data_IF_838435393481
#
_entry.id   IF_838435393481
#
_cell.length_a   1.000
_cell.length_b   1.000
_cell.length_c   1.000
_cell.angle_alpha   90.00
_cell.angle_beta   90.00
_cell.angle_gamma   90.00
#
_symmetry.space_group_name_H-M   'P 1'
#
loop_
_entity.id
_entity.type
_entity.pdbx_description
1 polymer ?
#
# COMPACT_ATOMS: atom_id res chain seq x y z
N UNK A 1 -36.43 4.15 -2.11
CA UNK A 1 -35.08 4.43 -2.10
C UNK A 1 -35.18 5.45 -3.34
N UNK A 2 -34.25 6.98 -2.68
CA UNK A 2 -34.10 8.13 -3.52
C UNK A 2 -33.07 7.61 -4.82
N UNK A 3 -33.65 8.01 -5.70
CA UNK A 3 -32.96 7.83 -7.21
C UNK A 3 -32.62 9.18 -7.76
N UNK A 4 -31.00 8.91 -6.91
CA UNK A 4 -30.15 10.02 -7.69
C UNK A 4 -30.36 10.68 -9.42
N UNK A 5 -30.20 11.60 -9.94
CA UNK A 5 -30.00 11.61 -11.37
C UNK A 5 -28.86 11.40 -11.55
N UNK A 6 -29.00 11.07 -12.98
CA UNK A 6 -27.52 10.68 -14.03
C UNK A 6 -26.76 12.01 -13.72
N UNK A 7 -26.74 12.85 -13.87
CA UNK A 7 -26.08 14.48 -13.45
C UNK A 7 -25.61 14.68 -12.24
N UNK A 8 -26.18 14.31 -11.28
CA UNK A 8 -25.70 14.28 -10.23
C UNK A 8 -24.77 12.58 -10.04
N UNK A 9 -24.97 11.76 -10.08
CA UNK A 9 -23.97 11.04 -9.99
C UNK A 9 -22.27 10.96 -10.66
N UNK A 10 -22.93 11.96 -12.42
CA UNK A 10 -21.32 12.54 -12.64
C UNK A 10 -20.60 13.80 -12.43
N UNK A 11 -21.60 14.48 -11.64
CA UNK A 11 -21.21 15.68 -10.82
C UNK A 11 -20.12 15.24 -9.51
N UNK A 12 -21.05 14.34 -8.77
CA UNK A 12 -20.18 13.48 -7.44
C UNK A 12 -18.70 12.92 -8.11
N UNK A 13 -18.93 12.13 -9.37
CA UNK A 13 -18.16 11.67 -9.53
C UNK A 13 -16.71 11.82 -10.44
N UNK A 14 -16.85 13.34 -11.02
CA UNK A 14 -16.11 14.24 -11.21
C UNK A 14 -15.57 15.07 -9.59
N UNK A 15 -15.91 15.37 -8.98
CA UNK A 15 -15.67 15.85 -7.45
C UNK A 15 -14.54 14.95 -6.97
N UNK A 16 -15.25 13.49 -7.04
CA UNK A 16 -14.25 12.46 -6.33
C UNK A 16 -12.50 12.10 -7.07
N UNK A 17 -12.71 12.48 -8.27
CA UNK A 17 -11.63 12.12 -9.16
C UNK A 17 -11.21 13.51 -8.89
N UNK A 18 -9.57 13.84 -9.14
CA UNK A 18 -8.70 14.42 -9.67
C UNK A 18 -8.97 15.28 -10.65
N UNK A 19 -8.71 16.39 -10.96
CA UNK A 19 -7.43 17.19 -10.32
C UNK A 19 -8.05 18.09 -9.23
N UNK A 20 -9.25 18.74 -9.20
CA UNK A 20 -9.61 19.09 -7.65
C UNK A 20 -10.22 18.34 -6.99
N UNK A 21 -10.39 17.20 -6.49
CA UNK A 21 -10.60 16.21 -5.29
C UNK A 21 -10.99 16.65 -3.71
N UNK A 22 -12.08 16.50 -4.02
CA UNK A 22 -12.84 16.81 -3.25
C UNK A 22 -13.05 15.50 -2.13
N UNK A 23 -12.80 15.54 -0.70
CA UNK A 23 -13.31 14.35 0.38
C UNK A 23 -15.19 14.20 -0.16
N UNK A 24 -15.47 12.71 0.36
CA UNK A 24 -16.11 11.72 0.49
C UNK A 24 -17.41 12.88 1.80
N UNK A 25 -16.67 13.55 2.87
CA UNK A 25 -17.44 14.19 3.79
C UNK A 25 -17.68 15.54 3.59
N UNK A 26 -16.46 16.10 2.61
CA UNK A 26 -17.58 17.67 1.92
C UNK A 26 -18.54 17.34 0.96
N UNK A 27 -18.47 16.36 0.19
CA UNK A 27 -19.28 16.33 -0.63
C UNK A 27 -21.21 16.15 -0.23
N UNK A 28 -20.42 14.95 1.13
CA UNK A 28 -21.55 14.55 1.80
C UNK A 28 -22.23 15.97 2.43
N UNK A 29 -21.58 16.67 2.87
CA UNK A 29 -21.85 17.91 3.71
C UNK A 29 -22.65 18.82 2.47
N UNK A 30 -22.14 18.84 1.37
CA UNK A 30 -22.40 19.68 0.45
C UNK A 30 -23.93 19.38 -0.31
N UNK A 31 -23.74 18.50 -0.34
CA UNK A 31 -25.40 17.89 -1.84
C UNK A 31 -26.57 16.88 -0.41
N UNK A 32 -26.18 16.95 0.70
CA UNK A 32 -26.77 16.61 1.31
C UNK A 32 -26.94 14.68 1.26
N UNK A 33 -26.30 14.18 0.37
CA UNK A 33 -26.18 12.59 -0.04
C UNK A 33 -25.13 12.19 1.26
N UNK A 34 -25.68 11.29 1.82
CA UNK A 34 -25.26 10.56 2.86
C UNK A 34 -23.85 9.63 2.10
N UNK A 35 -22.86 9.64 3.55
CA UNK A 35 -21.71 9.30 2.88
C UNK A 35 -21.56 7.82 2.32
N UNK A 36 -22.61 6.60 2.94
CA UNK A 36 -22.41 5.32 2.75
C UNK A 36 -22.83 5.18 0.99
N UNK A 37 -23.96 6.33 0.73
CA UNK A 37 -24.59 6.14 -0.94
C UNK A 37 -23.12 6.48 -1.84
N UNK A 38 -22.53 7.36 -1.12
CA UNK A 38 -21.36 7.81 -2.18
C UNK A 38 -20.09 7.12 -2.17
N UNK A 39 -20.17 6.34 -1.13
CA UNK A 39 -18.69 5.02 -1.15
C UNK A 39 -19.47 3.72 -2.09
N UNK A 40 -20.63 3.77 -2.02
CA UNK A 40 -21.03 2.37 -2.73
C UNK A 40 -20.93 3.05 -4.51
N UNK A 41 -21.07 4.19 -4.72
CA UNK A 41 -21.37 4.56 -6.14
C UNK A 41 -19.34 4.51 -6.61
N UNK A 42 -18.44 5.15 -5.46
CA UNK A 42 -17.20 4.76 -5.66
C UNK A 42 -17.09 3.76 -5.73
N UNK A 43 -17.46 2.18 -5.10
CA UNK A 43 -17.57 0.96 -5.24
C UNK A 43 -17.59 0.68 -6.77
N UNK A 44 -18.76 1.07 -6.90
CA UNK A 44 -19.40 0.62 -8.20
C UNK A 44 -18.78 1.48 -9.58
N UNK A 45 -18.35 2.38 -9.69
CA UNK A 45 -17.19 3.10 -10.48
C UNK A 45 -15.66 2.03 -10.51
N UNK A 46 -15.35 1.80 -9.49
CA UNK A 46 -13.90 1.71 -9.29
C UNK A 46 -13.91 -0.16 -9.93
N UNK A 47 -15.05 -0.84 -9.86
CA UNK A 47 -15.39 -2.26 -10.25
C UNK A 47 -15.47 -2.24 -12.16
N UNK A 48 -16.19 -0.82 -12.45
CA UNK A 48 -16.18 -0.64 -13.66
C UNK A 48 -15.17 -0.45 -14.31
N UNK A 49 -13.92 -0.63 -13.59
CA UNK A 49 -12.66 0.51 -14.14
C UNK A 49 -12.37 1.59 -14.03
N UNK A 50 -13.60 2.75 -13.80
CA UNK A 50 -12.74 4.24 -13.57
C UNK A 50 -12.14 4.42 -12.26
N UNK A 51 -11.33 5.23 -12.38
CA UNK A 51 -10.12 5.66 -11.68
C UNK A 51 -11.26 6.83 -10.57
N UNK A 52 -11.18 6.31 -9.34
CA UNK A 52 -12.05 7.03 -8.42
C UNK A 52 -11.34 6.27 -6.94
N UNK A 53 -10.30 7.04 -6.78
CA UNK A 53 -9.23 6.69 -5.82
C UNK A 53 -10.25 6.18 -4.58
N UNK A 54 -9.64 5.45 -3.69
CA UNK A 54 -10.36 4.76 -2.58
C UNK A 54 -9.91 6.01 -1.49
N UNK A 55 -8.68 6.58 -1.67
CA UNK A 55 -8.42 7.26 -0.68
C UNK A 55 -7.67 8.73 -0.86
N UNK A 56 -7.86 9.29 0.36
CA UNK A 56 -7.28 10.88 0.03
C UNK A 56 -6.00 10.72 0.63
N UNK A 57 -5.37 9.49 0.73
CA UNK A 57 -3.78 9.56 0.87
C UNK A 57 -3.34 9.99 -0.62
N UNK A 58 -1.75 10.05 -0.06
CA UNK A 58 -1.05 10.71 -1.26
C UNK A 58 -0.97 9.48 -2.41
N UNK A 59 -0.74 9.78 -3.76
CA UNK A 59 -0.40 8.40 -4.88
C UNK A 59 0.32 7.28 -4.29
N UNK A 60 1.48 7.36 -3.56
CA UNK A 60 1.92 6.48 -2.53
C UNK A 60 1.25 5.26 -1.86
N UNK A 61 -0.06 6.15 -1.41
CA UNK A 61 -0.82 5.41 -0.27
C UNK A 61 -1.90 4.73 -0.65
N UNK A 62 -2.06 4.35 -2.30
CA UNK A 62 -2.94 4.23 -3.42
C UNK A 62 -2.80 2.18 -3.13
N UNK A 63 -3.82 1.94 -3.44
CA UNK A 63 -3.95 -0.09 -3.20
C UNK A 63 -3.08 -0.22 -4.48
N UNK A 64 -2.71 -1.62 -4.84
CA UNK A 64 -1.86 -2.08 -5.75
C UNK A 64 -2.87 -2.12 -7.20
N UNK A 65 -4.36 -2.56 -6.74
CA UNK A 65 -5.05 -2.33 -7.64
C UNK A 65 -5.16 -1.06 -8.62
N UNK A 66 -5.26 0.08 -7.73
CA UNK A 66 -5.22 1.70 -8.42
C UNK A 66 -4.32 1.97 -8.83
N UNK A 67 -2.94 1.78 -8.69
CA UNK A 67 -1.42 1.71 -9.07
C UNK A 67 -1.10 1.10 -10.34
N UNK A 68 -1.82 0.00 -10.14
CA UNK A 68 -2.03 -0.79 -11.78
C UNK A 68 -2.78 -0.59 -12.64
N UNK A 69 -4.16 0.13 -12.48
CA UNK A 69 -5.10 0.30 -13.44
C UNK A 69 -4.30 1.93 -14.26
N UNK A 70 -3.31 2.79 -13.59
CA UNK A 70 -2.53 3.88 -14.16
C UNK A 70 -2.04 3.03 -15.10
N UNK A 71 -0.86 2.17 -14.63
CA UNK A 71 -0.11 1.44 -15.43
C UNK A 71 -0.98 0.67 -16.67
N UNK A 72 -1.88 0.65 -16.66
CA UNK A 72 -2.45 0.41 -18.06
C UNK A 72 -3.15 0.97 -18.93
N UNK A 73 -3.54 2.27 -18.06
CA UNK A 73 -3.99 3.16 -19.04
C UNK A 73 -3.15 4.15 -19.62
N UNK A 74 -1.74 4.03 -18.86
CA UNK A 74 -0.90 5.14 -19.50
C UNK A 74 0.45 4.66 -20.57
N UNK A 75 0.13 3.01 -20.94
CA UNK A 75 0.55 1.97 -21.32
C UNK A 75 1.03 2.24 -23.00
N UNK A 76 0.12 3.33 -23.23
CA UNK A 76 -0.17 3.55 -24.53
C UNK A 76 0.50 5.19 -24.68
N UNK A 77 0.43 5.59 -23.80
CA UNK A 77 0.70 7.35 -23.92
C UNK A 77 1.89 7.54 -24.50
N UNK A 78 2.12 8.47 -25.19
CA UNK A 78 2.97 9.82 -25.33
C UNK A 78 3.74 10.43 -23.89
N UNK A 79 4.75 11.25 -24.11
CA UNK A 79 4.80 12.27 -23.22
C UNK A 79 4.35 13.26 -22.94
N UNK A 80 3.48 13.74 -23.75
CA UNK A 80 2.69 14.84 -23.64
C UNK A 80 1.13 14.10 -22.90
N UNK A 81 1.00 13.39 -23.24
CA UNK A 81 -0.58 12.57 -23.12
C UNK A 81 -0.26 12.13 -21.68
N UNK A 82 1.12 11.36 -21.02
CA UNK A 82 1.16 10.90 -20.15
C UNK A 82 1.27 11.76 -19.12
N UNK A 83 1.52 13.48 -19.17
CA UNK A 83 1.91 14.56 -18.28
C UNK A 83 0.06 15.06 -18.00
N UNK A 84 -0.29 15.36 -19.06
CA UNK A 84 -1.99 15.67 -19.19
C UNK A 84 -3.08 14.49 -18.14
N UNK A 85 -2.74 13.50 -18.45
CA UNK A 85 -3.00 12.27 -17.46
C UNK A 85 -2.54 12.65 -16.14
N UNK A 86 -1.27 12.74 -15.69
CA UNK A 86 -0.60 13.09 -14.74
C UNK A 86 -1.24 14.31 -13.41
N UNK A 87 -1.63 15.43 -15.14
CA UNK A 87 -2.15 16.76 -14.06
C UNK A 87 -3.38 16.51 -13.36
N UNK A 88 -4.12 15.97 -14.46
CA UNK A 88 -5.60 15.58 -14.21
C UNK A 88 -5.36 15.25 -13.22
N UNK A 89 -4.77 13.64 -12.82
CA UNK A 89 -5.32 12.43 -11.62
C UNK A 89 -4.30 13.37 -10.41
N UNK A 90 -3.53 14.43 -10.42
CA UNK A 90 -2.41 14.68 -9.30
C UNK A 90 -1.33 14.07 -8.82
N UNK A 91 -1.18 13.27 -10.23
CA UNK A 91 0.34 12.12 -10.28
C UNK A 91 1.37 12.96 -10.92
N UNK A 92 2.91 11.93 -10.56
CA UNK A 92 3.62 12.95 -11.38
C UNK A 92 4.37 11.49 -12.53
N UNK A 93 4.67 11.55 -13.80
CA UNK A 93 5.00 10.67 -14.88
C UNK A 93 6.30 9.98 -14.32
N UNK A 94 6.64 10.26 -12.88
CA UNK A 94 7.82 9.53 -12.32
C UNK A 94 7.18 8.15 -11.86
N UNK A 95 6.09 8.46 -10.66
CA UNK A 95 5.31 7.72 -9.74
C UNK A 95 4.50 7.08 -11.12
N UNK A 96 3.87 7.17 -12.05
CA UNK A 96 3.86 5.93 -13.33
C UNK A 96 5.00 5.16 -13.35
N UNK A 97 5.76 5.25 -14.28
CA UNK A 97 7.15 4.94 -14.47
C UNK A 97 7.31 4.32 -13.50
N UNK A 98 7.69 4.35 -12.32
CA UNK A 98 8.39 3.58 -11.15
C UNK A 98 7.11 2.14 -10.65
N UNK A 99 5.75 2.60 -11.35
CA UNK A 99 4.72 1.59 -10.99
C UNK A 99 4.61 0.63 -12.19
N UNK A 100 5.20 0.99 -13.17
CA UNK A 100 5.16 0.04 -14.68
C UNK A 100 6.27 -0.70 -14.16
N UNK A 101 7.78 -0.02 -13.89
CA UNK A 101 9.10 -0.74 -13.40
C UNK A 101 8.20 -2.08 -12.36
N UNK A 102 7.83 -1.71 -10.97
CA UNK A 102 7.50 -2.72 -10.32
C UNK A 102 6.47 -3.57 -10.73
N UNK A 103 5.61 -3.44 -11.55
CA UNK A 103 4.15 -4.41 -12.18
C UNK A 103 5.83 -4.83 -12.77
N UNK A 104 6.34 -5.03 -14.08
CA UNK A 104 7.35 -5.91 -14.34
C UNK A 104 8.47 -6.24 -14.27
N UNK A 105 8.67 -5.90 -12.90
CA UNK A 105 9.78 -6.63 -11.96
C UNK A 105 9.10 -7.68 -11.37
N UNK A 106 7.64 -7.79 -10.99
CA UNK A 106 6.89 -8.60 -9.83
C UNK A 106 7.04 -10.20 -11.00
N UNK A 107 6.45 -9.85 -12.65
CA UNK A 107 6.40 -10.61 -13.45
C UNK A 107 7.77 -11.44 -14.01
N UNK A 108 8.96 -10.65 -14.22
CA UNK A 108 10.15 -10.99 -14.02
C UNK A 108 11.03 -11.51 -13.10
N UNK A 109 9.89 -11.71 -11.95
CA UNK A 109 10.67 -12.42 -10.79
C UNK A 109 9.99 -14.58 -11.44
N UNK A 110 10.60 -15.59 -11.48
CA UNK A 110 10.26 -16.42 -11.46
C UNK A 110 9.14 -16.65 -10.52
N UNK A 111 7.79 -16.70 -11.11
CA UNK A 111 7.17 -17.13 -9.63
C UNK A 111 7.51 -18.47 -8.94
N UNK A 112 7.60 -17.92 -7.39
CA UNK A 112 8.28 -18.79 -6.79
C UNK A 112 6.78 -20.16 -6.69
N UNK A 113 7.20 -21.20 -7.46
CA UNK A 113 6.47 -22.62 -7.55
C UNK A 113 5.69 -22.63 -5.89
N UNK A 114 4.79 -22.68 -5.92
CA UNK A 114 4.29 -23.27 -4.63
C UNK A 114 4.92 -24.50 -3.64
N UNK A 115 6.22 -25.38 -4.36
CA UNK A 115 7.19 -25.96 -3.84
C UNK A 115 8.11 -24.91 -3.32
N UNK A 116 8.76 -24.02 -4.11
CA UNK A 116 9.56 -22.63 -3.54
C UNK A 116 9.17 -21.72 -2.40
N UNK A 117 7.79 -21.43 -2.47
CA UNK A 117 7.14 -20.86 -1.55
C UNK A 117 7.24 -21.49 -0.07
N UNK A 118 6.72 -23.12 -0.63
CA UNK A 118 7.00 -23.55 1.17
C UNK A 118 8.21 -24.23 1.82
N UNK A 119 9.40 -24.46 0.68
CA UNK A 119 10.97 -24.62 1.24
C UNK A 119 11.35 -22.52 1.81
N UNK A 120 10.81 -21.64 1.16
CA UNK A 120 11.10 -21.05 1.80
C UNK A 120 10.30 -20.60 3.49
N UNK A 121 9.37 -20.84 3.57
CA UNK A 121 8.43 -20.77 4.78
C UNK A 121 9.19 -21.44 5.89
N UNK A 122 9.76 -22.73 5.62
CA UNK A 122 10.34 -24.08 6.12
C UNK A 122 11.56 -23.10 6.62
N UNK A 123 12.49 -22.70 5.70
CA UNK A 123 13.66 -22.32 6.24
C UNK A 123 13.59 -20.66 7.21
N UNK A 124 12.57 -20.07 6.69
CA UNK A 124 12.05 -19.33 7.92
C UNK A 124 11.73 -19.30 9.09
N UNK A 125 11.29 -20.86 9.34
CA UNK A 125 10.63 -21.14 10.71
C UNK A 125 11.99 -21.86 11.18
N UNK A 126 12.47 -22.51 10.68
CA UNK A 126 14.22 -22.90 11.15
C UNK A 126 14.50 -22.33 11.52
N UNK A 127 15.14 -21.04 10.89
CA UNK A 127 15.48 -19.53 11.06
C UNK A 127 15.16 -18.94 12.51
N UNK A 128 14.13 -18.73 12.52
CA UNK A 128 13.40 -18.17 13.48
C UNK A 128 13.82 -19.14 15.18
N UNK A 129 13.50 -20.15 14.91
CA UNK A 129 13.79 -21.31 15.91
C UNK A 129 15.66 -20.98 16.85
N UNK A 130 16.13 -21.24 15.50
CA UNK A 130 17.49 -20.74 15.27
C UNK A 130 17.74 -19.88 16.23
N UNK A 131 17.59 -18.57 15.80
CA UNK A 131 17.50 -17.12 16.49
C UNK A 131 17.28 -17.15 17.82
N UNK A 132 15.96 -17.74 18.24
CA UNK A 132 15.05 -18.10 19.58
C UNK A 132 16.10 -18.89 20.76
N UNK A 133 17.01 -19.86 20.14
CA UNK A 133 17.71 -20.73 20.56
C UNK A 133 19.30 -19.89 21.45
N UNK A 134 19.67 -19.04 19.98
CA UNK A 134 20.88 -18.40 19.87
C UNK A 134 20.77 -16.84 20.85
N UNK A 135 19.52 -16.68 21.23
CA UNK A 135 19.22 -15.83 21.97
C UNK A 135 18.91 -16.30 23.08
N UNK A 136 18.48 -17.32 23.76
CA UNK A 136 18.93 -17.77 25.19
C UNK A 136 20.39 -18.27 25.52
N UNK A 137 21.07 -18.65 24.60
CA UNK A 137 22.45 -19.33 25.06
C UNK A 137 22.88 -17.94 24.91
N UNK A 138 22.43 -16.88 24.30
CA UNK A 138 23.52 -15.59 24.87
C UNK A 138 22.75 -14.80 26.03
N UNK A 139 21.70 -14.62 26.22
CA UNK A 139 21.27 -14.65 28.20
C UNK A 139 21.99 -15.26 28.74
N UNK A 140 22.20 -16.60 28.38
CA UNK A 140 22.79 -17.41 29.72
C UNK A 140 24.02 -17.12 30.04
N UNK A 141 24.65 -17.30 28.62
CA UNK A 141 26.17 -16.34 28.98
C UNK A 141 26.51 -15.24 29.72
N UNK A 142 25.77 -14.23 29.14
CA UNK A 142 25.56 -12.93 29.67
C UNK A 142 25.08 -12.89 31.14
N UNK A 143 24.14 -13.65 32.03
CA UNK A 143 23.87 -13.75 33.15
C UNK A 143 25.41 -14.16 33.97
N UNK A 144 25.71 -15.62 33.55
CA UNK A 144 27.15 -15.85 34.37
C UNK A 144 28.29 -15.14 33.79
N UNK A 145 28.21 -14.05 32.99
CA UNK A 145 29.65 -12.97 32.87
C UNK A 145 29.59 -12.47 33.52
N UNK A 146 28.21 -11.53 34.06
CA UNK A 146 27.63 -10.37 34.95
C UNK A 146 27.86 -11.10 36.53
N UNK A 147 27.49 -12.78 36.54
CA UNK A 147 27.82 -12.99 38.05
C UNK A 147 29.32 -12.94 38.45
N UNK A 148 29.92 -13.57 37.86
CA UNK A 148 31.49 -13.77 37.58
C UNK A 148 31.94 -12.10 37.71
N UNK A 149 31.49 -11.22 37.22
CA UNK A 149 32.30 -9.79 36.94
C UNK A 149 31.53 -9.43 38.79
N UNK A 150 30.16 -9.36 38.68
CA UNK A 150 30.07 -9.34 40.52
C UNK A 150 30.94 -9.76 41.48
N UNK A 151 30.85 -11.48 41.54
CA UNK A 151 32.52 -11.56 42.49
C UNK A 151 33.40 -11.00 42.42
N UNK A 152 33.83 -10.99 41.13
CA UNK A 152 35.05 -10.05 41.14
C UNK A 152 35.43 -8.57 41.99
N UNK A 153 34.22 -7.85 41.64
CA UNK A 153 34.28 -6.54 42.12
C UNK A 153 34.37 -6.99 43.83
N UNK A 154 33.12 -7.69 44.29
CA UNK A 154 33.02 -7.82 45.82
C UNK A 154 34.37 -8.21 46.34
N UNK A 155 35.32 -9.49 45.44
CA UNK A 155 36.70 -9.36 46.18
C UNK A 155 37.61 -8.56 46.05
N UNK A 156 37.82 -7.20 45.56
CA UNK A 156 38.36 -6.45 45.35
C UNK A 156 37.88 -5.87 46.07
N UNK A 157 36.92 -5.22 47.10
CA UNK A 157 36.62 -4.88 48.11
C UNK A 157 36.41 -4.70 49.55
N UNK A 158 37.08 -5.71 49.90
CA UNK A 158 37.92 -6.63 50.68
C UNK A 158 39.36 -5.82 51.07
#
# INVERSE_FOLDING_TARGET
MRRYSESVKADVRRRMSPPMRQSVSQISAELGIHVVTLYNWRKAWRLQGEVVPASQKDPEGWGPADKFTVVLETAGFNATELGGYCRERGLFPEQAARWRQAAQDANAKPLLTMADQKDLQKRHQEDQRKIKRLQQELRRKDKALAEAAALLIASKKI
#
